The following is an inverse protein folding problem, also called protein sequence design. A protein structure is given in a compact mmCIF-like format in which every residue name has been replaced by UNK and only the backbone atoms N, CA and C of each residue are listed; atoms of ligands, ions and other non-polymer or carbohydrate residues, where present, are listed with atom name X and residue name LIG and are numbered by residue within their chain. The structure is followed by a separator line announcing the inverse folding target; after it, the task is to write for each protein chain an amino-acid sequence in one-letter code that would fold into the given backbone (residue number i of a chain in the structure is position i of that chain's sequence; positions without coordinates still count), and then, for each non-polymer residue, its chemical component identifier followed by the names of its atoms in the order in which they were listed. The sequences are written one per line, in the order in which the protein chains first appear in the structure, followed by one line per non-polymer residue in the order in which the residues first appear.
data_IF_285889471146
#
_entry.id   IF_285889471146
#
_cell.length_a   1.000
_cell.length_b   1.000
_cell.length_c   1.000
_cell.angle_alpha   90.00
_cell.angle_beta   90.00
_cell.angle_gamma   90.00
#
_symmetry.space_group_name_H-M   'P 1'
#
loop_
_entity.id
_entity.type
_entity.pdbx_description
1 polymer ?
#
# COMPACT_ATOMS: atom_id res chain seq x y z
N UNK A 1 -29.79 -46.12 -43.68
CA UNK A 1 -29.43 -45.59 -42.56
C UNK A 1 -30.64 -44.56 -42.63
N UNK A 2 -31.09 -44.68 -42.07
CA UNK A 2 -33.25 -43.64 -41.59
C UNK A 2 -32.62 -42.59 -41.28
N UNK A 3 -33.22 -41.64 -42.64
CA UNK A 3 -32.93 -40.33 -42.83
C UNK A 3 -33.25 -39.44 -41.51
N UNK A 4 -34.16 -39.95 -40.59
CA UNK A 4 -34.86 -38.91 -39.41
C UNK A 4 -33.99 -38.84 -38.50
N UNK A 5 -33.00 -40.49 -37.73
CA UNK A 5 -32.03 -40.68 -36.88
C UNK A 5 -30.86 -39.79 -37.65
N UNK A 6 -30.39 -38.88 -38.62
CA UNK A 6 -29.18 -38.90 -38.99
C UNK A 6 -29.56 -37.08 -38.68
N UNK A 7 -31.01 -36.46 -39.15
CA UNK A 7 -30.96 -35.29 -38.72
C UNK A 7 -31.60 -34.62 -37.32
N UNK A 8 -32.36 -35.87 -36.64
CA UNK A 8 -31.74 -35.82 -35.25
C UNK A 8 -30.33 -36.12 -34.49
N UNK A 9 -29.69 -36.58 -35.03
CA UNK A 9 -28.19 -36.75 -34.59
C UNK A 9 -27.32 -35.25 -35.14
N UNK A 10 -27.70 -34.39 -35.97
CA UNK A 10 -27.22 -33.16 -36.75
C UNK A 10 -27.87 -32.00 -35.50
N UNK A 11 -29.03 -32.33 -35.43
CA UNK A 11 -29.91 -30.87 -34.61
C UNK A 11 -28.90 -31.08 -33.08
N UNK A 12 -28.82 -32.41 -32.59
CA UNK A 12 -28.12 -32.66 -31.52
C UNK A 12 -27.00 -32.23 -31.26
N UNK A 13 -26.03 -32.56 -32.10
CA UNK A 13 -24.81 -31.69 -32.53
C UNK A 13 -24.70 -30.11 -32.50
N UNK A 14 -25.91 -29.81 -33.39
CA UNK A 14 -25.94 -27.76 -33.51
C UNK A 14 -26.27 -27.22 -32.01
N UNK A 15 -27.25 -28.14 -31.00
CA UNK A 15 -27.50 -28.02 -30.00
C UNK A 15 -26.21 -27.54 -28.94
N UNK A 16 -25.47 -28.92 -29.02
CA UNK A 16 -23.97 -28.61 -28.05
C UNK A 16 -23.24 -27.39 -28.21
N UNK A 17 -22.81 -27.22 -29.81
CA UNK A 17 -22.56 -26.49 -30.02
C UNK A 17 -22.62 -24.66 -29.82
N UNK A 18 -24.06 -24.83 -29.77
CA UNK A 18 -24.86 -23.55 -29.77
C UNK A 18 -24.34 -23.29 -28.00
N UNK A 19 -24.95 -24.51 -27.05
CA UNK A 19 -24.30 -24.38 -25.98
C UNK A 19 -22.61 -23.87 -25.37
N UNK A 20 -21.91 -24.78 -25.86
CA UNK A 20 -20.49 -24.52 -25.91
C UNK A 20 -20.14 -23.26 -26.27
N UNK A 21 -20.55 -22.31 -27.28
CA UNK A 21 -20.30 -21.02 -27.65
C UNK A 21 -21.04 -20.15 -26.93
N UNK A 22 -22.18 -20.19 -26.29
CA UNK A 22 -22.96 -19.76 -24.88
C UNK A 22 -22.22 -19.69 -23.65
N UNK A 23 -21.99 -20.88 -23.34
CA UNK A 23 -20.65 -20.95 -21.93
C UNK A 23 -19.53 -20.08 -22.15
N UNK A 24 -18.80 -20.29 -23.35
CA UNK A 24 -17.43 -19.66 -23.88
C UNK A 24 -17.79 -18.16 -23.31
N UNK A 25 -18.78 -17.11 -24.48
CA UNK A 25 -19.30 -16.23 -24.03
C UNK A 25 -19.17 -15.63 -22.68
N UNK A 26 -20.40 -16.21 -21.61
CA UNK A 26 -20.36 -16.17 -20.46
C UNK A 26 -19.12 -15.65 -19.38
N UNK A 27 -18.43 -16.98 -20.01
CA UNK A 27 -17.25 -17.30 -19.02
C UNK A 27 -15.93 -16.32 -19.42
N UNK A 28 -16.48 -16.16 -20.40
CA UNK A 28 -15.18 -14.84 -20.61
C UNK A 28 -15.22 -13.65 -20.20
N UNK A 29 -16.82 -13.14 -20.28
CA UNK A 29 -17.26 -12.01 -19.87
C UNK A 29 -17.17 -11.90 -18.50
N UNK A 30 -17.31 -13.08 -17.88
CA UNK A 30 -17.30 -12.74 -16.28
C UNK A 30 -16.10 -13.11 -15.28
N UNK A 31 -14.71 -13.94 -16.09
CA UNK A 31 -13.59 -13.15 -16.23
C UNK A 31 -12.97 -12.35 -16.13
N UNK A 32 -13.61 -11.40 -17.70
CA UNK A 32 -13.11 -10.07 -17.70
C UNK A 32 -13.42 -9.27 -16.70
N UNK A 33 -14.52 -8.90 -16.25
CA UNK A 33 -15.54 -8.54 -14.75
C UNK A 33 -14.02 -8.73 -13.53
N UNK A 34 -13.93 -9.91 -13.33
CA UNK A 34 -13.22 -10.25 -12.28
C UNK A 34 -11.90 -9.94 -12.16
N UNK A 35 -11.07 -10.18 -13.23
CA UNK A 35 -10.02 -9.39 -13.12
C UNK A 35 -9.75 -7.68 -13.60
N UNK A 36 -10.95 -7.46 -13.80
CA UNK A 36 -11.06 -5.72 -14.01
C UNK A 36 -11.32 -5.36 -12.55
N UNK A 37 -12.48 -5.82 -12.34
CA UNK A 37 -12.70 -5.76 -10.51
C UNK A 37 -11.26 -5.99 -9.71
N UNK A 38 -10.42 -7.31 -9.68
CA UNK A 38 -9.48 -7.39 -8.88
C UNK A 38 -8.26 -6.19 -9.30
N UNK A 39 -8.03 -5.87 -10.70
CA UNK A 39 -7.24 -4.89 -10.92
C UNK A 39 -7.33 -3.46 -10.07
N UNK A 40 -8.68 -2.83 -10.41
CA UNK A 40 -9.05 -1.88 -9.58
C UNK A 40 -8.40 -2.32 -7.82
N UNK A 41 -9.16 -3.24 -7.13
CA UNK A 41 -8.54 -3.10 -6.14
C UNK A 41 -6.90 -2.89 -5.77
N UNK A 42 -6.30 -3.50 -6.72
CA UNK A 42 -5.10 -3.54 -6.69
C UNK A 42 -4.23 -2.34 -6.89
N UNK A 43 -4.94 -1.27 -7.76
CA UNK A 43 -4.63 0.16 -7.50
C UNK A 43 -5.26 0.55 -6.49
N UNK A 44 -6.20 0.67 -5.90
CA UNK A 44 -6.55 1.48 -4.83
C UNK A 44 -6.14 0.65 -3.63
N UNK A 45 -5.31 -0.13 -3.82
CA UNK A 45 -4.35 -0.92 -2.58
C UNK A 45 -3.11 -0.16 -2.85
N UNK A 46 -2.33 0.13 -3.91
CA UNK A 46 -1.19 0.97 -4.42
C UNK A 46 -1.10 1.81 -4.04
N UNK A 47 -2.92 2.84 -4.11
CA UNK A 47 -2.79 4.80 -3.98
C UNK A 47 -2.82 4.49 -2.49
N UNK A 48 -3.66 4.04 -1.63
CA UNK A 48 -3.36 4.11 0.21
C UNK A 48 -2.24 3.50 0.81
N UNK A 49 -1.50 2.64 0.58
CA UNK A 49 0.01 2.37 0.66
C UNK A 49 1.13 3.26 0.23
N UNK A 50 1.01 4.08 -0.79
CA UNK A 50 1.33 4.71 -1.17
C UNK A 50 0.87 6.54 -0.57
N UNK A 51 0.04 6.76 -0.19
CA UNK A 51 -0.31 7.73 0.79
C UNK A 51 0.37 7.69 2.21
N UNK A 52 0.20 6.49 2.94
CA UNK A 52 0.93 5.99 3.86
C UNK A 52 2.22 6.18 4.18
N UNK A 53 2.87 6.00 3.23
CA UNK A 53 4.73 5.84 2.99
C UNK A 53 4.83 7.48 2.84
N UNK A 54 4.07 8.32 1.92
CA UNK A 54 4.07 9.88 2.07
C UNK A 54 4.53 10.23 3.21
N UNK A 55 2.91 9.97 3.99
CA UNK A 55 2.41 10.76 5.37
C UNK A 55 3.54 10.24 6.67
N UNK A 56 4.34 8.70 6.20
CA UNK A 56 5.60 8.40 7.00
C UNK A 56 6.88 9.31 6.88
N UNK A 57 7.12 9.84 5.85
CA UNK A 57 8.00 10.52 5.07
C UNK A 57 7.73 11.70 6.27
N UNK A 58 7.07 12.59 5.69
CA UNK A 58 6.92 13.57 6.32
C UNK A 58 6.86 14.12 8.02
N UNK A 59 6.91 12.99 8.59
CA UNK A 59 7.08 12.78 10.09
C UNK A 59 8.63 12.54 10.33
N UNK A 60 8.82 11.46 9.54
CA UNK A 60 10.51 11.00 9.95
C UNK A 60 11.35 12.17 9.39
N UNK A 61 11.11 13.07 8.43
CA UNK A 61 12.18 14.27 8.16
C UNK A 61 11.70 15.20 8.82
N UNK A 62 11.19 15.60 9.81
CA UNK A 62 11.10 16.83 10.48
C UNK A 62 11.60 16.46 12.39
N UNK A 63 11.99 17.92 12.63
CA UNK A 63 12.97 17.44 14.15
C UNK A 63 11.29 17.87 14.91
N UNK A 64 11.47 16.73 15.80
CA UNK A 64 10.47 16.51 17.20
C UNK A 64 10.57 17.61 18.17
N UNK A 65 11.28 18.60 18.29
CA UNK A 65 11.75 19.82 19.05
C UNK A 65 11.05 21.09 17.80
N UNK A 66 11.36 21.22 17.13
CA UNK A 66 10.93 22.28 16.40
C UNK A 66 10.39 22.47 15.10
N UNK A 67 9.76 21.50 14.92
CA UNK A 67 8.73 20.85 13.97
C UNK A 67 9.16 21.18 12.55
N UNK A 68 10.44 21.66 12.30
CA UNK A 68 10.83 22.00 11.19
C UNK A 68 12.01 20.53 10.26
N UNK A 69 11.83 20.58 8.98
CA UNK A 69 12.81 19.92 8.47
C UNK A 69 14.03 19.84 8.71
N UNK A 70 14.43 18.33 8.55
CA UNK A 70 16.12 18.00 9.08
C UNK A 70 16.83 18.27 7.79
N UNK A 71 16.47 18.49 6.87
CA UNK A 71 17.13 18.39 5.68
C UNK A 71 17.95 19.94 5.59
N UNK A 72 19.10 19.76 4.91
CA UNK A 72 19.96 21.15 5.43
C UNK A 72 20.49 21.24 6.57
N UNK A 73 19.95 20.28 7.97
CA UNK A 73 20.81 21.10 9.14
C UNK A 73 21.37 19.91 9.63
N UNK A 74 22.34 20.19 10.37
CA UNK A 74 22.54 19.25 11.60
C UNK A 74 21.87 18.13 12.43
N UNK A 75 22.08 16.85 11.74
CA UNK A 75 21.22 15.63 12.56
C UNK A 75 22.46 15.38 13.87
N UNK A 76 21.72 14.47 14.20
CA UNK A 76 21.82 13.85 15.58
C UNK A 76 21.11 12.45 15.84
N UNK A 77 21.36 11.10 15.74
CA UNK A 77 20.71 10.19 15.55
C UNK A 77 20.77 9.56 16.94
N UNK A 78 20.00 9.70 18.36
CA UNK A 78 20.19 9.13 19.20
C UNK A 78 20.27 7.53 19.49
N UNK A 79 20.61 7.32 20.58
CA UNK A 79 20.21 5.62 20.65
C UNK A 79 19.33 4.90 20.77
N UNK A 80 18.36 5.55 21.12
CA UNK A 80 16.83 4.84 21.10
C UNK A 80 16.25 5.45 19.63
N UNK A 81 16.95 5.95 18.28
CA UNK A 81 17.19 5.48 16.87
C UNK A 81 16.23 6.90 16.44
N UNK A 82 16.10 7.24 17.27
CA UNK A 82 15.01 8.82 17.18
C UNK A 82 16.29 10.18 16.30
N UNK A 83 15.55 10.78 15.37
CA UNK A 83 16.53 11.72 15.09
C UNK A 83 15.69 13.25 15.12
N UNK A 84 16.83 13.98 15.64
CA UNK A 84 16.92 15.58 15.66
C UNK A 84 17.51 16.60 15.55
N UNK A 85 17.58 18.11 15.45
CA UNK A 85 18.67 18.70 14.81
C UNK A 85 19.16 18.86 16.38
N UNK A 86 20.94 19.09 16.03
CA UNK A 86 21.95 18.92 17.06
C UNK A 86 21.43 19.95 17.54
N UNK A 87 21.54 20.91 17.49
CA UNK A 87 21.45 22.50 17.84
C UNK A 87 20.01 22.39 18.97
N UNK A 88 18.79 21.78 18.71
CA UNK A 88 17.45 21.29 19.45
C UNK A 88 18.08 20.51 20.86
N UNK A 89 18.98 19.54 20.32
CA UNK A 89 18.95 17.86 21.75
C UNK A 89 20.14 19.47 22.53
N UNK A 90 20.79 19.96 22.17
CA UNK A 90 22.36 20.61 23.17
C UNK A 90 20.89 22.01 23.99
N UNK A 91 20.22 22.78 22.55
CA UNK A 91 19.46 23.89 23.54
C UNK A 91 18.53 22.80 24.96
N UNK A 92 18.09 21.84 24.46
CA UNK A 92 17.00 21.01 25.24
C UNK A 92 17.82 20.47 26.89
N UNK A 93 19.24 19.98 26.70
CA UNK A 93 20.15 19.73 27.56
C UNK A 93 20.48 20.84 28.37
N UNK A 94 20.86 22.24 27.43
CA UNK A 94 20.92 23.37 28.76
C UNK A 94 20.03 23.95 29.13
N UNK A 95 18.54 23.97 28.98
CA UNK A 95 17.64 24.32 29.37
C UNK A 95 16.64 23.61 30.72
N UNK A 96 16.93 22.12 29.82
CA UNK A 96 15.84 21.26 30.98
C UNK A 96 16.75 20.56 31.82
N UNK A 97 17.25 20.78 33.02
CA UNK A 97 17.88 19.83 34.14
C UNK A 97 17.31 18.97 34.31
N UNK A 98 16.38 18.81 34.19
CA UNK A 98 15.41 16.65 34.40
C UNK A 98 15.57 15.94 33.52
N UNK A 99 15.40 16.29 32.18
CA UNK A 99 14.36 15.94 31.25
C UNK A 99 15.58 16.10 29.97
N UNK A 100 16.25 17.02 29.97
CA UNK A 100 16.94 17.40 28.80
C UNK A 100 18.04 15.94 28.29
N UNK A 101 18.24 15.18 28.96
CA UNK A 101 18.77 13.84 28.53
C UNK A 101 17.82 12.86 27.98
N UNK A 102 16.82 13.16 28.01
CA UNK A 102 15.86 12.19 27.87
C UNK A 102 15.20 12.53 26.38
N UNK A 103 14.92 11.45 25.30
CA UNK A 103 14.56 11.81 23.95
C UNK A 103 13.00 12.41 24.15
N UNK A 104 12.45 13.07 23.33
CA UNK A 104 10.96 13.85 23.55
C UNK A 104 10.20 12.65 23.36
N UNK A 105 10.54 11.57 22.09
CA UNK A 105 9.71 10.57 21.73
C UNK A 105 9.20 9.45 22.80
N UNK A 106 10.64 9.16 22.93
CA UNK A 106 10.33 7.84 23.86
C UNK A 106 10.37 7.98 25.13
N UNK A 107 11.06 8.80 25.37
CA UNK A 107 11.81 9.08 27.01
C UNK A 107 13.15 8.24 27.34
N UNK A 108 13.62 7.54 26.78
CA UNK A 108 14.66 7.11 27.04
C UNK A 108 15.99 7.66 27.08
N UNK A 109 16.99 7.26 27.47
CA UNK A 109 18.60 8.04 27.42
C UNK A 109 18.77 8.58 25.96
N UNK A 110 19.18 9.63 26.10
CA UNK A 110 19.63 10.03 24.03
C UNK A 110 21.14 9.50 23.75
N UNK A 111 21.36 9.76 24.89
CA UNK A 111 23.34 9.17 24.83
C UNK A 111 23.79 7.78 25.31
#
# INVERSE_FOLDING_TARGET
MNTFYADKLKYDMLTIRVLSEHNRYYFTRNTKMDISMALEKATNLQKYLKNKVDEENDYENKCAICLEPLTNKSIVKTSCNHTFCLSCIEQNKKHNKNTGKLCTICRKNIF
#
